data_IF_179368726258
#
_entry.id   IF_179368726258
#
_cell.length_a   1.000
_cell.length_b   1.000
_cell.length_c   1.000
_cell.angle_alpha   90.00
_cell.angle_beta   90.00
_cell.angle_gamma   90.00
#
_symmetry.space_group_name_H-M   'P 1'
#
loop_
_entity.id
_entity.type
_entity.pdbx_description
1 polymer ?
#
# COMPACT_ATOMS: atom_id res chain seq x y z
N UNK A 1 -10.27 30.10 -60.15
CA UNK A 1 -8.83 31.46 -59.96
C UNK A 1 -8.37 30.55 -58.80
N UNK A 2 -8.28 28.92 -59.32
CA UNK A 2 -7.29 28.15 -59.95
C UNK A 2 -5.86 28.01 -58.54
N UNK A 3 -5.42 26.50 -57.32
CA UNK A 3 -5.24 25.33 -58.12
C UNK A 3 -5.20 24.28 -57.00
N UNK A 4 -6.17 23.37 -57.31
CA UNK A 4 -6.05 22.32 -56.55
C UNK A 4 -4.79 21.62 -56.42
N UNK A 5 -4.03 21.75 -55.22
CA UNK A 5 -2.79 20.91 -55.27
C UNK A 5 -2.61 19.03 -55.08
N UNK A 6 -3.75 18.50 -55.86
CA UNK A 6 -3.45 16.52 -55.30
C UNK A 6 -2.42 16.56 -54.94
N UNK A 7 -1.80 16.31 -53.41
CA UNK A 7 -0.82 15.29 -53.23
C UNK A 7 -0.77 14.05 -52.85
N UNK A 8 -0.99 12.95 -54.28
CA UNK A 8 -0.82 11.52 -54.38
C UNK A 8 0.34 11.16 -53.10
N UNK A 9 -0.05 10.65 -52.12
CA UNK A 9 1.25 10.07 -51.53
C UNK A 9 0.92 8.40 -51.03
N UNK A 10 1.45 7.62 -52.08
CA UNK A 10 1.68 6.16 -51.40
C UNK A 10 1.86 5.90 -50.69
N UNK A 11 0.89 5.23 -50.15
CA UNK A 11 1.04 4.33 -48.78
C UNK A 11 1.70 2.92 -49.34
N UNK A 12 3.14 2.65 -49.45
CA UNK A 12 3.82 1.35 -49.73
C UNK A 12 3.94 0.83 -48.37
N UNK A 13 3.22 -0.08 -48.41
CA UNK A 13 2.94 -1.13 -47.73
C UNK A 13 4.15 -1.91 -47.76
N UNK A 14 4.61 -1.65 -46.23
CA UNK A 14 6.12 -2.30 -45.58
C UNK A 14 6.01 -3.20 -44.69
N UNK A 15 5.17 -4.28 -45.20
CA UNK A 15 4.71 -5.51 -44.32
C UNK A 15 6.07 -6.72 -44.71
N UNK A 16 6.99 -6.03 -44.00
CA UNK A 16 8.17 -7.79 -43.68
C UNK A 16 9.11 -6.76 -42.91
N UNK A 17 8.80 -6.67 -41.77
CA UNK A 17 9.73 -6.98 -40.52
C UNK A 17 9.55 -7.20 -39.06
N UNK A 18 8.34 -8.04 -38.88
CA UNK A 18 8.00 -8.08 -37.49
C UNK A 18 9.11 -8.82 -36.66
N UNK A 19 9.82 -7.77 -35.57
CA UNK A 19 11.22 -8.92 -34.93
C UNK A 19 10.99 -10.50 -34.75
N UNK A 20 11.76 -11.30 -34.88
CA UNK A 20 11.84 -12.45 -33.88
C UNK A 20 10.86 -12.75 -33.02
N UNK A 21 11.10 -12.08 -32.34
CA UNK A 21 10.71 -11.90 -30.84
C UNK A 21 8.83 -11.66 -30.93
N UNK A 22 8.43 -11.33 -32.15
CA UNK A 22 6.82 -11.74 -32.59
C UNK A 22 6.34 -12.61 -32.16
N UNK A 23 7.16 -13.20 -32.84
CA UNK A 23 7.32 -14.81 -33.54
C UNK A 23 7.54 -15.84 -32.30
N UNK A 24 8.36 -15.40 -31.40
CA UNK A 24 8.52 -16.30 -30.40
C UNK A 24 7.72 -16.19 -29.62
N UNK A 25 7.02 -15.30 -28.90
CA UNK A 25 5.97 -15.03 -28.49
C UNK A 25 4.60 -15.27 -28.26
N UNK A 26 4.21 -15.37 -29.89
CA UNK A 26 3.14 -15.99 -30.80
C UNK A 26 3.01 -17.39 -30.41
N UNK A 27 4.49 -17.91 -30.51
CA UNK A 27 4.29 -19.65 -30.16
C UNK A 27 4.24 -19.78 -28.87
N UNK A 28 5.08 -18.96 -27.87
CA UNK A 28 4.57 -19.48 -26.35
C UNK A 28 3.46 -19.14 -26.09
N UNK A 29 2.50 -17.98 -26.51
CA UNK A 29 1.28 -17.59 -25.91
C UNK A 29 0.71 -19.14 -26.60
N UNK A 30 0.57 -19.72 -27.82
CA UNK A 30 -0.13 -20.91 -28.24
C UNK A 30 0.01 -21.86 -27.64
N UNK A 31 1.33 -21.93 -26.97
CA UNK A 31 1.84 -22.97 -26.20
C UNK A 31 0.66 -23.32 -24.91
N UNK A 32 0.68 -22.37 -24.09
CA UNK A 32 0.04 -21.83 -23.04
C UNK A 32 -1.20 -22.20 -23.36
N UNK A 33 -2.21 -21.52 -24.19
CA UNK A 33 -3.18 -22.17 -24.59
C UNK A 33 -3.86 -23.55 -24.54
N UNK A 34 -2.79 -24.23 -25.39
CA UNK A 34 -3.33 -25.74 -25.30
C UNK A 34 -2.97 -26.30 -24.40
N UNK A 35 -1.67 -26.13 -23.23
CA UNK A 35 -1.55 -26.32 -22.28
C UNK A 35 -2.51 -26.54 -21.20
N UNK A 36 -3.19 -25.13 -21.13
CA UNK A 36 -4.46 -24.95 -20.31
C UNK A 36 -5.96 -25.51 -20.75
N UNK A 37 -5.73 -25.61 -22.23
CA UNK A 37 -7.31 -26.25 -22.45
C UNK A 37 -6.98 -27.89 -22.27
N UNK A 38 -6.28 -28.36 -22.33
CA UNK A 38 -5.78 -30.30 -21.86
C UNK A 38 -6.11 -30.27 -20.64
N UNK A 39 -5.43 -29.01 -19.84
CA UNK A 39 -5.56 -29.46 -18.40
C UNK A 39 -7.46 -28.93 -17.97
N UNK A 40 -8.18 -28.06 -18.40
CA UNK A 40 -9.24 -28.37 -18.09
C UNK A 40 -10.26 -29.30 -18.76
N UNK A 41 -9.95 -29.92 -19.31
CA UNK A 41 -10.39 -31.67 -20.15
C UNK A 41 -10.10 -32.28 -19.32
N UNK A 42 -8.71 -32.61 -18.38
CA UNK A 42 -8.44 -33.45 -18.12
C UNK A 42 -9.20 -33.87 -16.33
N UNK A 43 -9.48 -32.29 -15.64
CA UNK A 43 -10.32 -32.05 -15.02
C UNK A 43 -11.45 -32.39 -14.79
N UNK A 44 -12.17 -31.80 -15.94
CA UNK A 44 -13.76 -32.58 -16.27
C UNK A 44 -13.86 -34.17 -16.47
N UNK A 45 -13.21 -34.75 -17.33
CA UNK A 45 -12.78 -36.19 -17.51
C UNK A 45 -12.78 -36.64 -15.73
N UNK A 46 -11.99 -36.27 -14.84
CA UNK A 46 -12.23 -36.49 -13.57
C UNK A 46 -13.10 -36.09 -12.38
N UNK A 47 -13.79 -34.86 -12.99
CA UNK A 47 -15.01 -34.90 -12.12
C UNK A 47 -16.53 -35.46 -12.85
N UNK A 48 -16.36 -36.17 -14.09
CA UNK A 48 -17.60 -37.35 -14.97
C UNK A 48 -17.08 -38.92 -14.11
N UNK A 49 -15.71 -38.46 -13.90
CA UNK A 49 -15.40 -39.98 -13.27
C UNK A 49 -15.80 -40.37 -11.69
N UNK A 50 -15.90 -39.70 -10.72
CA UNK A 50 -16.35 -39.11 -9.47
C UNK A 50 -17.95 -39.06 -9.37
N UNK A 51 -18.45 -38.41 -10.27
CA UNK A 51 -19.75 -38.48 -10.34
C UNK A 51 -20.49 -40.06 -10.99
N UNK A 52 -19.51 -40.78 -11.80
CA UNK A 52 -20.46 -42.05 -12.39
C UNK A 52 -19.88 -43.00 -11.34
N UNK A 53 -18.87 -42.65 -10.36
CA UNK A 53 -18.48 -43.68 -9.03
C UNK A 53 -19.86 -43.79 -7.48
N UNK A 54 -19.72 -42.24 -8.00
CA UNK A 54 -21.39 -41.60 -6.81
C UNK A 54 -22.58 -42.33 -7.38
N UNK A 55 -22.85 -42.35 -8.52
CA UNK A 55 -24.01 -42.50 -9.38
C UNK A 55 -23.97 -44.52 -8.72
N UNK A 56 -23.00 -44.80 -9.12
CA UNK A 56 -22.51 -46.59 -9.17
C UNK A 56 -23.35 -47.06 -7.68
N UNK A 57 -22.34 -46.28 -6.66
CA UNK A 57 -22.44 -46.74 -5.18
C UNK A 57 -23.99 -46.37 -4.81
N UNK A 58 -24.72 -45.45 -5.41
CA UNK A 58 -26.17 -45.35 -4.88
C UNK A 58 -26.82 -45.89 -5.93
N UNK A 59 -26.48 -46.88 -6.99
CA UNK A 59 -26.97 -47.87 -7.16
C UNK A 59 -27.17 -49.35 -6.66
N UNK A 60 -25.94 -49.68 -6.30
CA UNK A 60 -25.62 -50.86 -5.52
C UNK A 60 -26.92 -50.84 -4.36
N UNK A 61 -26.97 -50.07 -3.57
CA UNK A 61 -28.14 -49.85 -2.87
C UNK A 61 -29.48 -50.60 -2.59
N UNK A 62 -29.49 -50.25 -3.95
CA UNK A 62 -31.20 -50.55 -4.23
C UNK A 62 -31.92 -51.98 -4.73
N UNK A 63 -30.78 -52.72 -5.26
CA UNK A 63 -31.25 -53.96 -5.75
C UNK A 63 -30.29 -55.36 -5.53
N UNK A 64 -30.86 -56.85 -5.55
CA UNK A 64 -30.39 -57.68 -5.52
C UNK A 64 -28.51 -58.18 -5.34
N UNK A 65 -28.47 -59.09 -4.31
CA UNK A 65 -27.16 -58.82 -3.84
C UNK A 65 -26.24 -60.43 -3.79
N UNK A 66 -26.46 -60.39 -5.24
CA UNK A 66 -25.61 -62.36 -4.97
C UNK A 66 -24.82 -62.36 -7.09
N UNK A 67 -25.35 -61.60 -8.01
CA UNK A 67 -24.94 -61.65 -9.15
C UNK A 67 -23.93 -59.74 -9.53
N UNK A 68 -23.44 -59.27 -8.40
CA UNK A 68 -23.50 -57.77 -8.58
C UNK A 68 -21.83 -58.03 -8.16
N UNK A 69 -21.65 -58.55 -7.47
CA UNK A 69 -20.34 -58.81 -6.32
C UNK A 69 -18.92 -58.60 -7.24
N UNK A 70 -18.78 -59.56 -8.39
CA UNK A 70 -17.55 -60.16 -8.94
C UNK A 70 -17.62 -58.83 -10.11
N UNK A 71 -18.91 -58.29 -10.45
CA UNK A 71 -18.89 -57.35 -11.43
C UNK A 71 -18.45 -55.87 -10.84
N UNK A 72 -19.04 -55.88 -9.65
CA UNK A 72 -18.54 -54.27 -8.93
C UNK A 72 -16.92 -54.61 -8.68
N UNK A 73 -16.02 -55.83 -8.28
CA UNK A 73 -15.22 -55.66 -8.25
C UNK A 73 -14.15 -55.00 -9.18
N UNK A 74 -14.50 -55.80 -10.28
CA UNK A 74 -13.60 -55.54 -11.72
C UNK A 74 -13.98 -53.96 -12.46
N UNK A 75 -15.20 -53.54 -11.99
CA UNK A 75 -15.72 -52.36 -12.08
C UNK A 75 -14.52 -51.25 -11.50
N UNK A 76 -14.83 -51.53 -10.27
CA UNK A 76 -13.86 -50.56 -9.11
C UNK A 76 -12.60 -50.66 -9.35
N UNK A 77 -11.74 -52.02 -9.70
CA UNK A 77 -10.46 -52.45 -9.74
C UNK A 77 -9.84 -51.29 -11.09
N UNK A 78 -10.78 -51.25 -12.27
CA UNK A 78 -10.43 -50.36 -13.66
C UNK A 78 -10.72 -48.77 -13.13
N UNK A 79 -11.74 -48.62 -12.24
CA UNK A 79 -12.01 -47.00 -11.81
C UNK A 79 -10.83 -46.56 -10.81
N UNK A 80 -10.26 -47.37 -10.09
CA UNK A 80 -9.09 -46.74 -9.61
C UNK A 80 -7.77 -46.89 -10.52
N UNK A 81 -7.58 -47.83 -11.32
CA UNK A 81 -6.26 -47.47 -11.93
C UNK A 81 -6.30 -46.39 -12.97
N UNK A 82 -7.83 -46.01 -13.18
CA UNK A 82 -7.91 -44.92 -14.19
C UNK A 82 -8.21 -43.47 -13.59
N UNK A 83 -8.31 -43.51 -12.14
CA UNK A 83 -7.94 -42.34 -11.12
C UNK A 83 -6.68 -41.88 -11.07
N UNK A 84 -5.95 -43.03 -10.57
CA UNK A 84 -4.61 -43.32 -10.68
C UNK A 84 -3.69 -42.84 -12.10
N UNK A 85 -4.51 -42.86 -13.05
CA UNK A 85 -3.79 -42.75 -13.84
C UNK A 85 -4.44 -40.71 -14.51
N UNK A 86 -5.04 -40.47 -13.91
CA UNK A 86 -5.51 -39.27 -14.35
C UNK A 86 -5.04 -38.32 -13.29
N UNK A 87 -4.84 -38.67 -12.09
CA UNK A 87 -3.94 -38.18 -11.40
C UNK A 87 -2.27 -38.02 -11.59
N UNK A 88 -1.76 -38.99 -12.11
CA UNK A 88 -0.57 -38.52 -12.91
C UNK A 88 -0.49 -37.68 -13.72
N UNK A 89 -1.51 -37.72 -14.88
CA UNK A 89 -1.42 -37.02 -15.82
C UNK A 89 -1.93 -35.37 -15.69
N UNK A 90 -2.82 -35.53 -14.49
CA UNK A 90 -2.78 -34.15 -13.82
C UNK A 90 -1.89 -33.22 -13.42
N UNK A 91 -0.88 -34.47 -12.86
CA UNK A 91 0.13 -33.85 -12.26
C UNK A 91 1.09 -32.82 -13.18
N UNK A 92 1.11 -34.47 -13.99
CA UNK A 92 2.22 -33.94 -15.34
C UNK A 92 1.80 -32.63 -16.24
N UNK A 93 0.76 -32.26 -16.29
CA UNK A 93 -0.16 -30.95 -17.47
C UNK A 93 -0.03 -29.92 -16.36
N UNK A 94 -0.36 -30.17 -15.23
CA UNK A 94 0.17 -28.62 -14.22
C UNK A 94 1.60 -28.17 -14.08
N UNK A 95 2.63 -29.50 -14.44
CA UNK A 95 4.09 -29.08 -14.05
C UNK A 95 4.65 -28.48 -15.82
N UNK A 96 3.81 -28.61 -16.87
CA UNK A 96 4.09 -28.32 -18.32
C UNK A 96 3.29 -27.26 -18.10
N UNK A 97 2.09 -26.79 -17.62
CA UNK A 97 1.76 -25.51 -17.40
C UNK A 97 2.43 -23.89 -16.82
N UNK A 98 3.46 -24.98 -15.56
CA UNK A 98 4.35 -23.44 -14.87
C UNK A 98 5.31 -23.69 -15.52
N UNK A 99 5.81 -24.42 -16.51
CA UNK A 99 6.71 -24.61 -17.19
C UNK A 99 6.55 -23.46 -18.78
N UNK A 100 5.66 -23.51 -18.84
CA UNK A 100 4.62 -22.49 -20.28
C UNK A 100 5.06 -21.10 -19.40
N UNK A 101 4.38 -20.54 -18.51
CA UNK A 101 4.35 -19.48 -17.62
C UNK A 101 5.71 -18.93 -17.32
N UNK A 102 6.62 -19.55 -16.82
CA UNK A 102 8.30 -19.49 -16.48
C UNK A 102 8.53 -19.05 -18.44
N UNK A 103 8.77 -19.84 -19.16
CA UNK A 103 8.97 -19.40 -20.44
C UNK A 103 8.44 -18.23 -21.35
N UNK A 104 7.18 -17.88 -20.91
CA UNK A 104 6.69 -16.62 -21.70
C UNK A 104 6.95 -15.95 -20.51
N UNK A 105 7.13 -15.85 -19.25
CA UNK A 105 8.10 -14.70 -18.52
C UNK A 105 8.98 -14.34 -19.09
N UNK A 106 9.95 -15.00 -19.69
CA UNK A 106 11.49 -15.08 -19.83
C UNK A 106 11.54 -14.29 -20.89
N UNK A 107 10.34 -14.69 -21.83
CA UNK A 107 10.21 -13.92 -23.27
C UNK A 107 9.59 -12.98 -23.61
N UNK A 108 9.07 -12.34 -22.54
CA UNK A 108 8.28 -11.45 -22.47
C UNK A 108 9.12 -9.97 -21.72
N UNK A 109 9.99 -10.57 -21.16
CA UNK A 109 11.01 -9.49 -20.30
C UNK A 109 11.72 -8.09 -21.51
N UNK A 110 12.27 -9.01 -22.52
CA UNK A 110 12.91 -7.57 -23.57
C UNK A 110 11.58 -6.30 -23.90
N UNK A 111 10.63 -7.01 -24.07
CA UNK A 111 9.67 -6.51 -24.22
C UNK A 111 8.89 -5.73 -23.81
N UNK A 112 8.95 -6.02 -22.27
CA UNK A 112 8.42 -4.96 -21.33
C UNK A 112 9.51 -3.83 -21.22
N UNK A 113 10.63 -4.08 -21.16
CA UNK A 113 11.96 -3.15 -20.75
C UNK A 113 12.13 -1.78 -21.79
N UNK A 114 11.40 -2.43 -23.23
CA UNK A 114 11.47 -1.32 -24.23
C UNK A 114 10.38 -0.55 -24.06
N UNK A 115 8.91 -0.88 -23.70
CA UNK A 115 8.29 -0.47 -23.70
C UNK A 115 8.29 0.77 -22.18
N UNK A 116 8.93 0.00 -21.23
CA UNK A 116 8.56 0.94 -19.68
C UNK A 116 9.88 2.36 -20.50
N UNK A 117 10.72 1.81 -21.01
CA UNK A 117 11.85 3.15 -21.20
C UNK A 117 11.57 3.98 -22.54
N UNK A 118 10.29 3.79 -23.34
CA UNK A 118 9.66 4.42 -23.92
C UNK A 118 8.57 5.43 -23.10
N UNK A 119 7.83 5.23 -22.32
CA UNK A 119 7.05 5.67 -21.29
C UNK A 119 7.66 6.44 -20.36
N UNK A 120 9.06 6.31 -20.20
CA UNK A 120 10.13 6.75 -19.41
C UNK A 120 10.31 8.66 -20.18
N UNK A 121 10.86 8.22 -21.23
CA UNK A 121 10.91 9.19 -21.78
C UNK A 121 9.77 9.98 -22.08
N UNK A 122 8.79 9.57 -22.29
CA UNK A 122 7.71 10.61 -22.88
C UNK A 122 7.53 11.06 -21.81
N UNK A 123 7.32 10.57 -20.57
CA UNK A 123 6.97 11.03 -19.35
C UNK A 123 7.74 12.66 -18.87
N UNK A 124 9.08 12.22 -19.20
CA UNK A 124 10.14 13.73 -19.12
C UNK A 124 9.71 15.02 -19.90
N UNK A 125 9.43 13.95 -21.07
CA UNK A 125 9.33 14.93 -22.47
C UNK A 125 8.21 16.21 -21.75
N UNK A 126 7.16 15.46 -21.53
CA UNK A 126 5.61 16.05 -20.96
C UNK A 126 5.99 16.99 -20.00
N UNK A 127 6.74 16.68 -19.24
CA UNK A 127 6.83 17.06 -17.82
C UNK A 127 7.96 18.23 -17.75
N UNK A 128 8.66 18.09 -18.87
CA UNK A 128 9.93 19.19 -18.83
C UNK A 128 9.45 19.75 -20.32
N UNK A 129 7.93 20.00 -20.68
CA UNK A 129 7.54 20.78 -21.81
C UNK A 129 7.20 21.89 -21.93
N UNK A 130 7.47 22.82 -20.92
CA UNK A 130 6.99 23.95 -20.53
C UNK A 130 8.29 24.92 -21.36
N UNK A 131 8.73 25.38 -22.02
CA UNK A 131 9.70 26.90 -21.93
C UNK A 131 10.01 27.61 -21.24
N UNK A 132 9.27 28.32 -20.58
CA UNK A 132 9.48 29.02 -19.45
C UNK A 132 9.89 28.63 -18.24
N UNK A 133 9.88 27.27 -17.87
CA UNK A 133 10.67 26.53 -16.76
C UNK A 133 12.05 26.76 -16.46
N UNK A 134 12.76 27.21 -15.80
CA UNK A 134 14.16 27.07 -15.11
C UNK A 134 14.91 25.97 -15.19
N UNK A 135 15.84 26.19 -15.73
CA UNK A 135 17.35 24.93 -16.12
C UNK A 135 16.91 24.08 -14.81
N UNK A 136 17.62 24.77 -13.37
CA UNK A 136 17.21 24.13 -12.02
C UNK A 136 16.25 23.08 -11.57
N UNK A 137 14.97 24.10 -12.16
CA UNK A 137 13.68 22.96 -11.81
C UNK A 137 13.40 21.67 -12.83
N UNK A 138 14.01 22.06 -13.83
CA UNK A 138 13.89 21.11 -14.99
C UNK A 138 14.89 19.99 -14.20
N UNK A 139 15.87 20.73 -14.49
CA UNK A 139 16.87 19.30 -13.55
C UNK A 139 16.37 18.47 -12.69
N UNK A 140 15.74 19.21 -11.59
CA UNK A 140 15.25 18.76 -10.28
C UNK A 140 14.15 17.82 -11.05
N UNK A 141 13.33 18.09 -11.49
CA UNK A 141 12.34 17.27 -12.60
C UNK A 141 12.54 15.81 -12.87
N UNK A 142 13.88 15.96 -13.97
CA UNK A 142 14.31 14.78 -14.50
C UNK A 142 14.96 14.03 -13.20
N UNK A 143 15.52 14.35 -12.82
CA UNK A 143 15.72 13.75 -11.28
C UNK A 143 15.01 12.97 -10.79
N UNK A 144 14.11 13.32 -10.34
CA UNK A 144 12.68 12.98 -9.51
C UNK A 144 12.08 11.63 -10.53
N UNK A 145 12.20 12.36 -11.79
CA UNK A 145 11.01 11.17 -12.71
C UNK A 145 12.25 9.99 -12.65
N UNK A 146 13.66 10.04 -12.72
CA UNK A 146 14.87 8.88 -12.78
C UNK A 146 14.53 8.28 -11.69
N UNK A 147 14.42 8.84 -10.46
CA UNK A 147 14.49 8.15 -9.15
C UNK A 147 13.05 7.22 -8.95
N UNK A 148 11.80 8.02 -9.55
CA UNK A 148 10.68 7.07 -9.39
C UNK A 148 10.56 6.00 -10.55
N UNK A 149 11.09 6.07 -11.72
CA UNK A 149 10.61 5.61 -12.64
C UNK A 149 11.40 4.02 -12.78
N UNK A 150 12.80 4.02 -11.84
CA UNK A 150 13.84 2.77 -11.29
C UNK A 150 12.42 2.16 -10.61
N UNK A 151 11.63 2.49 -10.32
CA UNK A 151 10.81 1.58 -8.83
C UNK A 151 9.58 1.18 -9.61
N UNK A 152 9.01 1.93 -10.50
CA UNK A 152 7.81 1.40 -11.44
C UNK A 152 8.35 0.76 -12.35
N UNK A 153 9.15 0.47 -12.94
CA UNK A 153 9.95 -0.69 -13.57
C UNK A 153 9.54 -2.03 -12.75
N UNK A 154 10.69 -1.85 -11.49
CA UNK A 154 10.48 -2.93 -10.74
C UNK A 154 9.33 -3.62 -10.18
N UNK A 155 8.41 -2.69 -9.90
CA UNK A 155 7.04 -2.95 -9.68
C UNK A 155 6.55 -3.53 -10.27
N UNK A 156 6.01 -3.27 -11.91
CA UNK A 156 5.50 -4.28 -12.40
C UNK A 156 5.85 -4.80 -13.17
N UNK A 157 7.32 -5.08 -13.58
CA UNK A 157 8.26 -6.43 -13.71
C UNK A 157 7.30 -7.34 -12.49
N UNK A 158 7.36 -7.25 -10.79
CA UNK A 158 7.15 -8.07 -10.19
C UNK A 158 5.38 -8.58 -10.04
N UNK A 159 4.77 -7.12 -10.35
CA UNK A 159 3.43 -7.92 -10.42
C UNK A 159 2.82 -8.36 -11.48
N UNK A 160 3.74 -8.49 -12.78
CA UNK A 160 3.63 -9.39 -13.92
C UNK A 160 3.83 -10.65 -13.38
N UNK A 161 5.14 -10.86 -12.75
CA UNK A 161 5.25 -11.91 -12.51
C UNK A 161 4.57 -12.83 -11.36
N UNK A 162 4.03 -12.17 -10.33
CA UNK A 162 3.01 -12.57 -9.22
C UNK A 162 1.59 -12.84 -10.00
N UNK A 163 1.72 -12.68 -10.76
CA UNK A 163 -0.04 -12.65 -12.07
C UNK A 163 0.48 -13.76 -12.70
N UNK A 164 1.04 -14.38 -13.33
CA UNK A 164 1.50 -14.79 -13.90
C UNK A 164 1.69 -16.49 -12.90
N UNK A 165 2.52 -16.47 -11.97
CA UNK A 165 2.29 -17.44 -10.90
C UNK A 165 1.72 -17.57 -10.10
N UNK A 166 0.32 -16.67 -10.29
CA UNK A 166 -1.02 -17.32 -9.19
C UNK A 166 -1.21 -18.83 -9.73
N UNK A 167 -0.96 -19.56 -8.51
CA UNK A 167 -0.90 -21.18 -8.44
C UNK A 167 -1.07 -20.96 -6.79
N UNK A 168 -0.35 -19.98 -5.91
CA UNK A 168 -0.83 -20.15 -4.43
C UNK A 168 -2.32 -20.22 -3.95
N UNK A 169 -2.70 -20.57 -4.02
CA UNK A 169 -4.74 -20.46 -2.77
C UNK A 169 -3.83 -19.64 -1.65
N UNK A 170 -4.40 -18.06 -1.30
CA UNK A 170 -4.53 -17.52 -0.18
C UNK A 170 -4.55 -18.34 0.74
N UNK A 171 -4.08 -19.04 1.08
CA UNK A 171 -3.87 -19.95 3.22
C UNK A 171 -4.23 -19.01 3.64
N UNK A 172 -5.68 -19.32 3.99
CA UNK A 172 -6.55 -18.10 5.63
C UNK A 172 -5.27 -18.40 6.55
N UNK A 173 -4.28 -17.29 6.70
CA UNK A 173 -3.34 -17.33 7.87
C UNK A 173 -4.16 -17.22 9.36
N UNK A 174 -4.24 -18.16 9.92
CA UNK A 174 -4.99 -17.93 11.47
C UNK A 174 -4.18 -16.56 12.27
N UNK A 175 -4.75 -16.07 13.00
CA UNK A 175 -4.06 -14.97 13.34
C UNK A 175 -3.89 -15.10 15.14
N UNK A 176 -3.13 -14.51 15.71
CA UNK A 176 -2.24 -14.69 16.81
C UNK A 176 -3.29 -15.23 18.32
N UNK A 177 -3.05 -16.43 18.64
CA UNK A 177 -4.05 -16.90 19.23
C UNK A 177 -3.03 -16.86 20.87
N UNK A 178 -3.79 -15.81 21.76
CA UNK A 178 -3.16 -15.61 23.15
C UNK A 178 -4.64 -14.97 24.24
N UNK A 179 -4.10 -15.33 25.44
CA UNK A 179 -5.17 -15.46 26.52
C UNK A 179 -5.25 -14.16 26.70
N UNK A 180 -5.12 -13.30 26.46
CA UNK A 180 -5.98 -11.98 26.56
C UNK A 180 -6.70 -11.00 25.71
N UNK A 181 -7.77 -12.24 25.54
CA UNK A 181 -9.12 -11.97 24.73
C UNK A 181 -9.70 -10.99 24.59
N UNK A 182 -9.51 -9.48 25.45
CA UNK A 182 -10.21 -8.34 25.27
C UNK A 182 -9.34 -7.77 24.27
N UNK A 183 -7.95 -7.13 24.57
CA UNK A 183 -7.17 -6.63 23.96
C UNK A 183 -6.78 -6.86 22.78
N UNK A 184 -6.73 -8.90 22.37
CA UNK A 184 -6.64 -9.13 20.80
C UNK A 184 -8.06 -8.80 20.09
N UNK A 185 -9.09 -9.06 20.96
CA UNK A 185 -10.83 -9.01 20.19
C UNK A 185 -10.16 -6.93 19.72
N UNK A 186 -10.09 -6.25 20.65
CA UNK A 186 -9.99 -5.09 20.89
C UNK A 186 -8.99 -4.42 19.12
N UNK A 187 -7.88 -4.65 19.46
CA UNK A 187 -6.79 -4.86 17.86
C UNK A 187 -7.78 -5.62 16.88
N UNK A 188 -7.88 -6.72 16.75
CA UNK A 188 -8.89 -7.49 15.40
C UNK A 188 -9.92 -6.22 15.23
N UNK A 189 -10.32 -5.58 15.95
CA UNK A 189 -11.89 -4.87 15.42
C UNK A 189 -11.15 -3.90 14.93
N UNK A 190 -10.21 -2.98 15.41
CA UNK A 190 -10.26 -1.77 15.62
C UNK A 190 -9.16 -1.86 14.00
N UNK A 191 -8.03 -2.64 13.74
CA UNK A 191 -7.01 -3.18 13.00
C UNK A 191 -7.98 -3.51 11.55
N UNK A 192 -9.00 -4.29 11.60
CA UNK A 192 -9.51 -4.51 10.77
C UNK A 192 -10.40 -3.45 9.97
N UNK A 193 -10.58 -2.49 10.41
CA UNK A 193 -11.74 -1.48 9.61
C UNK A 193 -10.92 -0.16 9.70
N UNK A 194 -9.45 0.00 10.18
CA UNK A 194 -8.97 0.96 9.96
C UNK A 194 -7.88 0.60 9.21
N UNK A 195 -7.57 -0.90 9.09
CA UNK A 195 -6.51 -1.31 7.60
C UNK A 195 -6.85 -2.23 7.17
N UNK A 196 -7.77 -2.54 6.59
CA UNK A 196 -8.49 -4.08 5.79
C UNK A 196 -7.59 -4.28 4.98
N UNK A 197 -7.59 -5.61 4.63
CA UNK A 197 -6.76 -6.36 3.24
C UNK A 197 -7.99 -6.22 2.18
N UNK A 198 -9.09 -6.12 2.11
CA UNK A 198 -9.81 -6.33 0.95
C UNK A 198 -10.99 -5.20 0.74
N UNK A 199 -10.57 -4.00 1.40
CA UNK A 199 -11.21 -2.78 1.01
C UNK A 199 -10.72 -1.91 -0.06
N UNK A 200 -10.88 -1.59 -0.75
CA UNK A 200 -10.11 -0.17 -1.16
C UNK A 200 -10.94 1.48 -0.22
N UNK A 201 -10.16 2.07 -1.11
CA UNK A 201 -10.21 3.82 -0.37
C UNK A 201 -11.92 4.20 -0.09
N UNK A 202 -12.86 3.97 -1.41
CA UNK A 202 -13.93 4.00 -0.99
C UNK A 202 -14.80 2.81 -0.52
N UNK A 203 -14.26 1.26 -0.50
CA UNK A 203 -14.73 0.98 0.68
C UNK A 203 -14.35 1.09 2.04
N UNK A 204 -13.77 1.58 2.28
CA UNK A 204 -13.41 2.56 3.52
C UNK A 204 -14.03 3.19 4.01
N UNK A 205 -14.58 4.28 3.43
CA UNK A 205 -15.85 5.32 3.42
C UNK A 205 -16.82 5.05 3.86
N UNK A 206 -17.57 3.60 2.95
CA UNK A 206 -18.86 2.76 3.47
C UNK A 206 -18.88 2.59 5.43
N UNK A 207 -17.12 2.84 5.49
CA UNK A 207 -17.14 1.62 6.84
C UNK A 207 -17.79 2.92 8.06
N UNK A 208 -18.89 2.44 8.66
CA UNK A 208 -18.82 3.77 9.65
C UNK A 208 -17.94 4.05 10.42
N UNK A 209 -17.45 2.94 11.34
CA UNK A 209 -16.19 2.46 12.12
C UNK A 209 -15.90 3.10 11.88
N UNK A 210 -14.39 3.07 10.67
CA UNK A 210 -13.76 4.14 10.12
C UNK A 210 -13.93 5.67 10.16
N UNK A 211 -15.39 5.55 9.57
CA UNK A 211 -15.32 7.05 9.20
C UNK A 211 -15.74 7.66 10.86
N UNK A 212 -16.30 7.25 11.82
CA UNK A 212 -16.37 7.58 13.26
C UNK A 212 -14.84 7.52 13.33
N UNK A 213 -13.61 7.21 13.27
CA UNK A 213 -12.64 7.11 13.80
C UNK A 213 -11.96 8.12 13.15
N UNK A 214 -11.93 8.50 11.52
CA UNK A 214 -11.32 9.17 11.00
C UNK A 214 -11.91 11.09 11.40
N UNK A 215 -13.10 11.02 11.49
CA UNK A 215 -14.34 12.08 12.15
C UNK A 215 -13.50 12.63 13.46
N UNK A 216 -13.23 11.65 14.11
CA UNK A 216 -12.62 11.85 15.46
C UNK A 216 -11.55 12.08 15.55
N UNK A 217 -10.09 11.76 14.42
CA UNK A 217 -8.66 12.33 14.06
C UNK A 217 -9.15 13.66 13.78
N UNK A 218 -10.12 14.22 12.93
CA UNK A 218 -10.38 15.26 12.24
C UNK A 218 -10.52 16.51 13.51
N UNK A 219 -11.40 16.29 14.14
CA UNK A 219 -11.38 17.80 15.36
C UNK A 219 -9.71 17.55 16.05
N UNK A 220 -9.37 18.65 15.87
CA UNK A 220 -8.07 19.54 16.11
C UNK A 220 -8.03 19.85 17.38
N UNK A 221 -9.02 19.69 18.30
CA UNK A 221 -9.07 20.08 19.74
C UNK A 221 -8.27 19.61 20.55
N UNK A 222 -7.14 19.52 21.57
CA UNK A 222 -7.78 18.50 22.57
C UNK A 222 -6.65 16.85 22.51
N UNK A 223 -6.23 17.09 21.06
CA UNK A 223 -4.86 15.82 20.61
C UNK A 223 -5.65 14.77 20.36
N UNK A 224 -6.82 14.58 20.14
CA UNK A 224 -7.59 13.28 19.69
C UNK A 224 -6.75 12.32 18.76
N UNK A 225 -6.24 13.20 17.30
CA UNK A 225 -5.53 12.64 17.07
C UNK A 225 -4.33 11.44 16.98
N UNK A 226 -3.43 12.21 17.96
CA UNK A 226 -2.07 11.79 18.54
C UNK A 226 -2.83 10.71 19.85
N UNK A 227 -3.88 10.63 20.20
CA UNK A 227 -4.09 9.51 20.58
C UNK A 227 -4.64 8.73 20.30
N UNK A 228 -5.53 8.48 19.14
CA UNK A 228 -6.10 7.26 18.16
C UNK A 228 -5.09 7.07 17.39
N UNK A 229 -4.20 7.82 16.61
CA UNK A 229 -3.15 6.79 16.13
C UNK A 229 -1.95 6.46 17.22
N UNK A 230 -1.95 7.26 18.35
CA UNK A 230 -1.06 6.43 19.42
C UNK A 230 -1.49 4.63 19.89
N UNK A 231 -2.84 4.73 19.47
CA UNK A 231 -3.57 3.35 19.79
C UNK A 231 -3.59 2.45 18.45
N UNK A 232 -3.57 2.94 17.65
CA UNK A 232 -3.41 2.11 16.60
C UNK A 232 -2.02 1.76 16.29
N UNK A 233 -1.05 2.65 16.50
CA UNK A 233 0.64 2.23 16.08
C UNK A 233 0.92 1.16 17.69
N UNK A 234 0.01 1.13 18.62
CA UNK A 234 0.38 -0.24 19.79
C UNK A 234 0.05 -0.95 19.44
N UNK A 235 -1.26 -1.35 18.29
CA UNK A 235 -2.20 -2.40 17.89
C UNK A 235 -0.93 -2.89 16.76
N UNK A 236 -0.26 -2.24 16.33
CA UNK A 236 0.73 -2.71 14.80
C UNK A 236 2.20 -3.23 15.63
N UNK A 237 2.66 -2.51 16.40
CA UNK A 237 3.51 -3.15 17.36
C UNK A 237 3.44 -4.16 18.10
N UNK A 238 2.64 -4.48 18.91
CA UNK A 238 2.11 -5.73 19.66
C UNK A 238 0.88 -6.70 19.48
N UNK A 239 1.15 -7.71 19.38
CA UNK A 239 1.91 -8.73 19.82
C UNK A 239 3.07 -9.46 19.20
N UNK A 240 3.09 -9.24 18.13
CA UNK A 240 4.02 -9.98 16.93
C UNK A 240 4.97 -8.66 16.17
N UNK A 241 6.24 -9.07 15.82
CA UNK A 241 6.90 -7.99 14.55
C UNK A 241 5.78 -7.42 14.22
N UNK A 242 6.37 -6.12 13.91
CA UNK A 242 5.20 -5.26 13.01
C UNK A 242 5.45 -5.55 11.44
N UNK A 243 4.74 -5.17 10.64
CA UNK A 243 4.88 -5.31 8.97
C UNK A 243 4.90 -4.05 8.82
N UNK A 244 6.53 -4.42 7.81
CA UNK A 244 7.01 -3.06 7.24
C UNK A 244 6.31 -2.20 6.39
N UNK A 245 5.49 -2.91 5.75
CA UNK A 245 4.27 -2.24 4.64
C UNK A 245 3.40 -0.93 5.86
N UNK A 246 2.51 -1.78 6.92
CA UNK A 246 2.27 -1.64 8.10
C UNK A 246 2.65 -0.44 8.56
N UNK A 247 4.01 -0.41 8.65
CA UNK A 247 4.58 0.86 9.63
C UNK A 247 4.65 2.17 9.01
N UNK A 248 5.57 1.36 7.86
CA UNK A 248 5.94 2.77 6.46
C UNK A 248 4.49 3.87 6.04
N UNK A 249 3.31 2.80 5.71
CA UNK A 249 1.53 3.25 5.40
C UNK A 249 1.17 3.72 6.77
N UNK A 250 1.28 3.56 8.47
CA UNK A 250 1.21 4.25 9.39
C UNK A 250 1.94 5.85 9.10
N UNK A 251 3.37 5.83 9.09
CA UNK A 251 3.89 7.00 8.94
C UNK A 251 3.32 8.02 7.67
N UNK A 252 2.83 7.81 6.71
CA UNK A 252 3.11 8.06 5.31
C UNK A 252 1.61 8.51 5.97
N UNK A 253 0.55 7.60 6.42
CA UNK A 253 -1.30 8.46 7.09
C UNK A 253 -0.99 9.38 8.28
N UNK A 254 0.03 9.60 8.79
CA UNK A 254 -0.04 10.00 10.24
C UNK A 254 0.48 11.50 10.04
N UNK A 255 1.18 11.60 8.78
CA UNK A 255 1.83 12.80 8.37
C UNK A 255 0.74 13.64 7.27
N UNK A 256 0.41 12.40 6.41
CA UNK A 256 -1.39 13.03 5.65
C UNK A 256 -1.88 13.29 6.02
N UNK A 257 -2.62 12.96 7.03
CA UNK A 257 -3.63 13.50 8.04
C UNK A 257 -3.15 14.59 9.10
N UNK A 258 -2.01 14.76 9.29
CA UNK A 258 -1.59 16.08 9.86
C UNK A 258 -1.37 17.01 9.04
N UNK A 259 -0.74 17.29 7.69
CA UNK A 259 -1.38 18.21 6.35
C UNK A 259 -2.45 18.16 6.10
N UNK A 260 -3.75 17.79 6.00
CA UNK A 260 -4.93 17.62 5.94
C UNK A 260 -5.47 18.31 7.22
N UNK A 261 -5.67 18.33 8.71
CA UNK A 261 -6.28 18.26 9.90
C UNK A 261 -6.02 19.06 10.50
N UNK A 262 -3.99 19.19 10.56
CA UNK A 262 -3.44 20.20 11.28
C UNK A 262 -3.21 21.56 10.40
N UNK A 263 -3.23 21.14 9.28
CA UNK A 263 -2.87 22.34 8.70
C UNK A 263 -3.95 22.95 7.87
N UNK A 264 -4.56 22.32 6.98
CA UNK A 264 -5.76 23.02 6.31
C UNK A 264 -7.20 23.18 7.41
N UNK A 265 -7.71 21.90 7.97
CA UNK A 265 -8.84 22.50 8.78
C UNK A 265 -8.73 23.36 9.86
N UNK A 266 -6.98 23.07 10.73
CA UNK A 266 -6.58 23.88 11.74
C UNK A 266 -6.67 25.80 11.08
N UNK A 267 -5.93 25.80 10.24
CA UNK A 267 -5.96 27.07 9.91
C UNK A 267 -7.41 27.41 9.47
N UNK A 268 -8.22 26.87 8.34
CA UNK A 268 -9.73 27.21 7.96
C UNK A 268 -9.90 27.77 9.48
N UNK A 269 -10.22 26.96 10.41
CA UNK A 269 -10.83 27.19 12.04
C UNK A 269 -10.43 28.67 12.52
N UNK A 270 -9.15 28.83 12.61
CA UNK A 270 -8.15 29.63 13.15
C UNK A 270 -8.64 31.28 12.45
N UNK A 271 -8.44 31.15 10.83
CA UNK A 271 -9.20 31.93 10.09
C UNK A 271 -10.89 32.31 10.33
N UNK A 272 -11.74 31.83 10.41
CA UNK A 272 -13.08 32.31 10.54
C UNK A 272 -13.03 32.67 12.07
N UNK A 273 -12.42 32.33 12.95
CA UNK A 273 -12.47 32.88 14.64
C UNK A 273 -12.06 34.30 14.15
N UNK A 274 -10.75 34.80 13.54
CA UNK A 274 -10.37 36.03 12.77
C UNK A 274 -11.85 36.80 12.21
N UNK A 275 -11.94 36.36 11.21
CA UNK A 275 -13.03 36.67 11.18
C UNK A 275 -14.14 37.39 11.22
N UNK A 276 -14.54 36.11 12.25
CA UNK A 276 -15.80 36.55 12.94
C UNK A 276 -15.65 37.67 14.06
N UNK A 277 -14.41 37.23 14.54
CA UNK A 277 -13.88 38.87 15.47
C UNK A 277 -14.06 40.21 14.75
N UNK A 278 -13.51 40.27 13.51
CA UNK A 278 -13.77 41.26 12.57
C UNK A 278 -14.89 41.95 12.31
N UNK A 279 -15.64 40.50 11.82
CA UNK A 279 -16.93 41.43 11.47
C UNK A 279 -18.21 41.66 12.40
N UNK A 280 -17.90 41.07 13.29
CA UNK A 280 -19.08 41.35 14.50
C UNK A 280 -18.53 41.79 15.78
N UNK A 281 -17.45 42.16 15.85
CA UNK A 281 -16.91 42.76 17.08
C UNK A 281 -16.20 43.43 16.56
N UNK A 282 -15.90 44.43 16.08
CA UNK A 282 -14.75 45.51 15.34
C UNK A 282 -15.12 47.00 16.69
N UNK A 283 -15.72 47.05 17.36
CA UNK A 283 -15.51 48.29 17.95
C UNK A 283 -14.62 47.27 19.23
N UNK A 284 -14.43 46.48 19.78
CA UNK A 284 -13.78 45.49 20.81
C UNK A 284 -12.96 44.14 20.09
N UNK A 285 -12.47 44.27 18.90
CA UNK A 285 -11.58 43.41 18.61
C UNK A 285 -10.62 42.78 19.17
N UNK A 286 -10.17 43.72 20.15
CA UNK A 286 -9.12 43.08 20.93
C UNK A 286 -9.77 42.12 22.14
N UNK A 287 -10.59 42.56 22.98
CA UNK A 287 -11.43 41.81 23.60
C UNK A 287 -11.96 40.36 23.03
N UNK A 288 -12.56 40.43 21.52
CA UNK A 288 -13.11 39.35 21.01
C UNK A 288 -11.78 38.15 20.76
N UNK A 289 -11.15 38.76 20.24
CA UNK A 289 -9.25 38.04 20.03
C UNK A 289 -8.77 36.71 21.25
N UNK A 290 -8.97 37.87 22.57
CA UNK A 290 -9.02 37.32 23.69
C UNK A 290 -9.05 36.56 24.37
N UNK A 291 -10.73 36.13 24.28
CA UNK A 291 -11.89 35.35 24.42
C UNK A 291 -11.61 34.56 23.47
N UNK A 292 -11.70 34.43 22.60
CA UNK A 292 -11.97 33.73 21.45
C UNK A 292 -11.39 33.07 20.90
N UNK A 293 -9.54 33.76 20.33
CA UNK A 293 -9.04 33.77 20.13
C UNK A 293 -8.39 32.18 19.58
N UNK A 294 -7.91 31.59 18.69
CA UNK A 294 -7.73 30.02 18.22
C UNK A 294 -6.86 29.38 19.43
N UNK A 295 -5.86 29.82 20.14
CA UNK A 295 -4.98 29.37 20.94
C UNK A 295 -5.62 28.66 22.43
N UNK A 296 -7.31 29.51 22.65
CA UNK A 296 -8.16 29.41 23.59
C UNK A 296 -8.79 28.14 23.34
N UNK A 297 -9.13 27.69 21.81
CA UNK A 297 -9.73 26.88 21.35
C UNK A 297 -9.40 24.87 22.26
N UNK A 298 -8.42 25.25 22.36
CA UNK A 298 -7.84 24.17 22.53
C UNK A 298 -7.17 24.03 23.86
N UNK A 299 -6.93 22.83 24.87
CA UNK A 299 -5.64 23.29 26.28
C UNK A 299 -4.88 23.42 25.53
N UNK A 300 -3.98 23.97 26.37
CA UNK A 300 -2.31 24.01 25.96
C UNK A 300 -1.87 22.59 25.96
N UNK A 301 -2.04 21.77 26.93
CA UNK A 301 -1.49 20.46 26.68
C UNK A 301 -1.75 19.50 25.72
N UNK A 302 -3.41 19.59 25.04
CA UNK A 302 -3.96 19.38 23.85
C UNK A 302 -3.28 19.71 22.47
N UNK A 303 -2.62 20.96 22.60
CA UNK A 303 -2.17 21.37 21.29
C UNK A 303 -0.49 21.00 21.43
N UNK A 304 0.34 20.84 22.24
CA UNK A 304 1.48 20.48 22.70
C UNK A 304 1.73 19.17 22.27
N UNK A 305 0.68 18.32 23.00
CA UNK A 305 0.38 16.92 22.42
C UNK A 305 -0.06 16.49 21.07
N UNK A 306 -0.45 17.18 20.39
CA UNK A 306 -0.74 16.78 19.01
C UNK A 306 0.37 17.83 18.16
N UNK A 307 1.08 18.57 18.80
CA UNK A 307 2.63 18.70 18.15
C UNK A 307 3.62 17.94 18.12
N UNK A 308 4.45 17.88 19.65
CA UNK A 308 5.43 17.05 20.25
C UNK A 308 4.61 15.83 19.67
N UNK A 309 3.37 14.99 19.64
CA UNK A 309 3.09 13.68 19.15
C UNK A 309 3.33 13.28 17.82
N UNK A 310 2.99 14.09 17.14
CA UNK A 310 3.23 14.42 15.83
C UNK A 310 4.62 13.74 15.14
N UNK A 311 5.20 14.05 15.91
CA UNK A 311 6.81 14.10 15.27
C UNK A 311 7.70 12.77 16.44
N UNK A 312 6.79 12.26 17.53
CA UNK A 312 7.56 11.18 18.48
C UNK A 312 6.78 9.69 17.79
N UNK A 313 5.39 10.14 17.17
CA UNK A 313 4.99 8.75 16.71
C UNK A 313 5.54 8.67 15.86
N UNK A 314 5.93 9.46 14.67
CA UNK A 314 6.38 8.86 13.24
C UNK A 314 7.97 7.98 13.64
N UNK A 315 8.94 8.95 14.25
CA UNK A 315 9.83 7.99 14.62
C UNK A 315 9.65 6.65 15.70
N UNK A 316 8.53 6.71 16.56
CA UNK A 316 8.30 5.32 16.97
C UNK A 316 8.69 4.44 15.83
N UNK A 317 7.76 4.37 15.18
CA UNK A 317 7.33 3.50 14.11
C UNK A 317 8.63 3.52 13.12
N UNK A 318 9.38 4.41 13.05
CA UNK A 318 10.56 4.57 11.71
C UNK A 318 11.68 3.76 12.65
N UNK A 319 12.14 3.80 14.15
CA UNK A 319 12.81 3.12 14.68
C UNK A 319 12.43 1.81 15.10
N UNK A 320 11.17 0.97 14.65
CA UNK A 320 10.45 0.25 14.63
C UNK A 320 10.69 -0.87 13.10
N UNK A 321 11.04 0.19 12.08
CA UNK A 321 11.61 -0.38 11.15
C UNK A 321 12.47 -1.71 10.76
N UNK A 322 13.43 -1.48 11.35
CA UNK A 322 14.38 -2.73 11.51
C UNK A 322 14.19 -3.96 11.99
N UNK A 323 12.82 -3.69 13.06
CA UNK A 323 12.44 -5.08 13.62
C UNK A 323 11.61 -5.63 12.60
N UNK A 324 11.10 -5.04 11.39
CA UNK A 324 9.72 -5.38 11.25
C UNK A 324 10.16 -6.76 9.77
N UNK A 325 8.84 -7.29 9.58
CA UNK A 325 8.89 -8.43 8.80
C UNK A 325 8.56 -7.91 7.52
N UNK A 326 8.83 -8.47 6.59
CA UNK A 326 8.87 -8.17 4.54
C UNK A 326 8.23 -9.44 4.05
N UNK A 327 7.04 -9.32 3.60
CA UNK A 327 6.05 -10.21 3.06
C UNK A 327 6.21 -10.45 1.98
N UNK A 328 7.03 -9.53 1.51
CA UNK A 328 7.14 -9.74 -0.10
C UNK A 328 8.70 -10.93 -0.34
N UNK A 329 9.67 -10.77 0.18
CA UNK A 329 10.31 -12.14 0.00
C UNK A 329 9.62 -13.50 0.63
N UNK A 330 8.93 -13.63 1.32
CA UNK A 330 8.03 -15.18 1.91
C UNK A 330 7.04 -15.50 0.75
N UNK A 331 6.46 -14.39 0.23
CA UNK A 331 5.63 -14.43 -1.21
C UNK A 331 6.54 -14.99 -2.43
N UNK A 332 7.61 -14.31 -2.17
CA UNK A 332 8.76 -15.17 -3.45
C UNK A 332 9.11 -16.03 -3.51
N UNK A 333 10.07 -16.55 -2.19
CA UNK A 333 9.89 -18.00 -1.86
C UNK A 333 9.09 -18.80 -1.74
N UNK A 334 7.72 -18.69 -1.17
CA UNK A 334 6.31 -19.64 -1.41
C UNK A 334 6.23 -20.28 -3.00
N UNK A 335 6.00 -18.82 -3.60
CA UNK A 335 5.82 -18.87 -5.09
C UNK A 335 6.73 -19.85 -6.33
N UNK A 336 7.60 -19.85 -5.67
CA UNK A 336 9.28 -20.48 -5.96
C UNK A 336 9.24 -22.14 -5.72
N UNK A 337 8.41 -22.46 -4.41
CA UNK A 337 8.28 -23.93 -4.19
C UNK A 337 9.38 -24.47 -3.50
N UNK A 338 10.39 -23.38 -2.92
CA UNK A 338 11.84 -23.51 -2.26
C UNK A 338 11.51 -23.41 -0.97
N UNK A 339 10.73 -24.80 -0.51
CA UNK A 339 10.89 -25.03 0.85
C UNK A 339 11.91 -24.50 1.91
N UNK A 340 11.95 -23.68 2.71
CA UNK A 340 12.81 -23.00 3.87
C UNK A 340 12.82 -24.49 4.87
N UNK A 341 13.82 -24.79 4.94
CA UNK A 341 14.28 -26.06 6.48
C UNK A 341 13.20 -24.76 7.39
N UNK A 342 12.53 -26.30 7.83
CA UNK A 342 12.26 -25.91 9.50
C UNK A 342 12.43 -26.14 10.50
N UNK A 343 13.52 -24.71 10.63
CA UNK A 343 14.14 -25.11 11.79
C UNK A 343 14.19 -23.71 12.71
N UNK A 344 13.89 -23.47 13.29
CA UNK A 344 14.32 -22.69 14.76
C UNK A 344 14.23 -20.77 14.21
N UNK A 345 13.35 -20.47 15.37
CA UNK A 345 13.30 -18.93 15.56
C UNK A 345 15.12 -18.67 16.02
N UNK A 346 15.44 -18.52 15.02
CA UNK A 346 16.88 -17.68 15.65
C UNK A 346 17.15 -16.30 15.15
N UNK A 347 16.95 -15.38 15.98
CA UNK A 347 16.91 -13.95 15.48
C UNK A 347 18.04 -13.67 14.56
N UNK A 348 17.86 -13.49 13.39
CA UNK A 348 18.71 -13.32 12.21
C UNK A 348 19.82 -12.06 12.72
N UNK A 349 20.95 -12.45 13.10
CA UNK A 349 21.68 -11.49 13.70
C UNK A 349 21.88 -10.96 12.07
N UNK A 350 22.02 -9.62 11.89
CA UNK A 350 22.00 -8.95 10.61
C UNK A 350 23.58 -9.14 10.15
N UNK A 351 23.61 -10.53 9.31
CA UNK A 351 24.53 -10.51 8.64
C UNK A 351 24.68 -9.68 7.69
N UNK A 352 25.35 -8.13 7.67
CA UNK A 352 25.54 -7.44 7.03
C UNK A 352 25.79 -7.93 5.54
N UNK A 353 24.75 -8.11 4.41
CA UNK A 353 25.20 -7.90 3.28
C UNK A 353 25.94 -7.01 2.81
N UNK A 354 27.32 -7.25 2.59
CA UNK A 354 28.20 -5.99 2.20
C UNK A 354 28.07 -5.55 0.89
N UNK A 355 27.12 -5.34 0.28
CA UNK A 355 27.01 -5.08 -1.19
C UNK A 355 26.24 -3.72 -0.31
N UNK A 356 27.21 -2.68 -0.80
CA UNK A 356 26.41 -1.37 -0.24
C UNK A 356 25.60 -0.40 -1.29
N UNK A 357 24.97 0.04 0.05
CA UNK A 357 23.58 0.92 -0.14
C UNK A 357 22.66 0.83 -0.57
N UNK A 358 21.84 0.26 0.21
CA UNK A 358 20.38 0.16 0.48
C UNK A 358 19.93 -0.26 1.91
N UNK A 359 20.17 0.20 3.10
CA UNK A 359 19.49 -0.16 4.26
C UNK A 359 17.95 -0.12 4.23
N UNK A 360 16.90 -0.81 4.60
CA UNK A 360 15.38 -0.65 5.02
C UNK A 360 14.96 0.67 5.58
N UNK A 361 14.43 1.17 4.70
CA UNK A 361 13.79 2.62 4.68
C UNK A 361 14.82 3.39 3.86
N UNK A 362 15.62 4.05 3.49
CA UNK A 362 17.10 4.60 3.12
C UNK A 362 15.87 5.54 2.68
N UNK A 363 15.05 5.96 1.40
CA UNK A 363 14.78 6.68 1.16
C UNK A 363 13.41 7.47 1.63
N UNK A 364 12.86 6.90 2.45
CA UNK A 364 11.80 7.16 3.69
C UNK A 364 12.60 7.87 5.15
N UNK A 365 14.40 8.00 4.99
CA UNK A 365 14.98 8.46 6.07
C UNK A 365 15.10 9.78 5.70
N UNK A 366 15.27 10.01 4.03
CA UNK A 366 15.34 11.55 3.60
C UNK A 366 14.43 11.84 4.13
N UNK A 367 13.01 11.18 3.65
CA UNK A 367 11.48 12.28 3.99
C UNK A 367 11.21 12.33 5.33
N UNK A 368 11.91 11.39 6.36
CA UNK A 368 12.04 11.81 7.61
C UNK A 368 12.91 13.10 8.18
N UNK A 369 14.05 13.31 7.47
CA UNK A 369 15.12 14.26 7.82
C UNK A 369 14.41 15.76 7.25
N UNK A 370 13.63 15.91 6.43
CA UNK A 370 12.83 16.55 5.59
C UNK A 370 12.08 17.01 7.00
N UNK A 371 11.24 16.05 7.34
CA UNK A 371 10.20 16.43 8.57
C UNK A 371 10.62 17.11 9.71
N UNK A 372 11.71 16.50 10.71
CA UNK A 372 12.88 17.17 11.19
C UNK A 372 12.90 18.34 10.75
N UNK A 373 13.96 18.45 9.49
CA UNK A 373 14.05 20.43 9.49
C UNK A 373 12.50 20.77 9.41
N UNK A 374 11.83 20.54 8.74
CA UNK A 374 10.28 21.63 9.20
C UNK A 374 9.88 21.49 10.41
N UNK A 375 9.67 20.60 11.60
CA UNK A 375 9.90 20.66 12.86
C UNK A 375 10.76 21.91 13.59
N UNK A 376 11.82 21.27 13.00
CA UNK A 376 13.08 22.78 13.38
C UNK A 376 12.52 24.12 12.99
N UNK A 377 12.16 23.92 11.57
CA UNK A 377 11.94 25.45 11.34
C UNK A 377 10.88 26.45 12.17
N UNK A 378 9.71 25.33 12.44
CA UNK A 378 8.48 25.75 12.87
C UNK A 378 8.62 26.21 14.57
N UNK A 379 9.83 25.40 15.22
CA UNK A 379 10.21 25.80 16.37
C UNK A 379 11.36 27.16 16.98
N UNK A 380 11.92 27.04 15.57
CA UNK A 380 12.41 28.39 15.32
C UNK A 380 11.68 29.67 14.91
N UNK A 381 10.80 29.19 14.53
CA UNK A 381 9.39 30.66 14.28
C UNK A 381 8.62 31.05 15.50
N UNK A 382 8.41 30.08 16.25
CA UNK A 382 8.15 29.77 17.44
C UNK A 382 8.65 30.69 18.32
N UNK A 383 10.33 30.33 18.42
CA UNK A 383 11.22 31.12 19.46
C UNK A 383 11.33 32.39 19.05
N UNK A 384 11.26 33.09 18.03
CA UNK A 384 11.18 34.50 17.39
C UNK A 384 9.96 34.86 17.44
N UNK A 385 8.66 34.49 17.17
CA UNK A 385 7.74 35.21 17.45
C UNK A 385 7.59 35.10 19.01
N UNK A 386 7.72 34.69 20.14
CA UNK A 386 7.93 34.69 21.53
C UNK A 386 8.71 35.64 21.79
N UNK A 387 10.18 36.14 21.28
CA UNK A 387 10.68 37.11 21.55
C UNK A 387 10.34 38.01 21.28
N UNK A 388 9.74 38.08 20.25
CA UNK A 388 9.60 39.48 19.37
C UNK A 388 8.24 40.20 20.43
N UNK A 389 6.98 38.86 21.11
CA UNK A 389 5.99 39.45 21.73
C UNK A 389 6.30 39.64 23.47
N UNK A 390 7.60 39.17 23.42
CA UNK A 390 8.37 39.88 24.73
C UNK A 390 9.14 40.79 25.03
N UNK A 391 9.44 41.51 23.59
CA UNK A 391 10.36 42.84 23.68
C UNK A 391 8.76 44.20 23.58
N UNK A 392 7.85 43.34 22.65
CA UNK A 392 6.70 44.71 22.31
C UNK A 392 5.73 44.89 23.55
N UNK A 393 6.29 43.94 24.35
CA UNK A 393 4.64 44.27 25.51
C UNK A 393 4.60 45.06 26.17
N UNK A 394 3.34 45.98 26.09
CA UNK A 394 2.78 46.74 26.96
C UNK A 394 2.33 45.76 28.34
N UNK A 395 2.21 45.91 29.69
CA UNK A 395 2.38 45.31 31.00
C UNK A 395 1.02 44.19 30.98
N UNK A 396 -0.28 45.03 30.27
CA UNK A 396 -1.15 44.34 30.59
C UNK A 396 -2.19 43.06 30.37
N UNK A 397 -1.22 42.15 29.49
CA UNK A 397 -1.62 40.87 28.73
C UNK A 397 -0.26 40.19 29.56
N UNK A 398 -1.23 38.40 29.77
CA UNK A 398 -0.54 37.88 30.40
C UNK A 398 0.50 37.21 29.45
N UNK A 399 1.49 36.43 29.63
CA UNK A 399 2.88 35.97 28.69
C UNK A 399 2.39 34.65 28.07
N UNK A 400 1.66 33.88 28.88
CA UNK A 400 0.71 32.48 28.47
C UNK A 400 -0.04 32.69 26.99
N UNK A 401 -0.94 33.90 26.90
CA UNK A 401 -1.98 33.70 25.95
C UNK A 401 -1.24 33.82 24.79
N UNK A 402 0.02 34.86 24.28
CA UNK A 402 0.35 35.18 23.83
C UNK A 402 1.42 33.61 23.11
N UNK A 403 2.16 32.98 24.20
CA UNK A 403 2.58 31.82 23.98
C UNK A 403 1.24 30.73 23.08
N UNK A 404 0.44 30.81 24.01
CA UNK A 404 -0.91 29.35 23.45
C UNK A 404 -1.31 30.06 21.77
N UNK A 405 -1.68 31.26 21.91
CA UNK A 405 -1.36 32.01 20.25
C UNK A 405 -0.40 31.68 19.11
N UNK A 406 0.97 31.04 18.92
CA UNK A 406 2.06 31.07 18.27
C UNK A 406 2.48 29.91 18.58
N UNK A 407 1.88 28.77 19.19
CA UNK A 407 1.70 27.65 19.25
C UNK A 407 0.98 27.05 18.40
N UNK A 408 -0.18 27.75 18.51
CA UNK A 408 -1.24 27.50 17.46
C UNK A 408 -0.96 27.49 16.59
N UNK A 409 -0.25 28.73 15.76
CA UNK A 409 -0.20 29.10 14.30
C UNK A 409 1.29 28.38 13.94
N UNK A 410 1.99 28.34 15.01
CA UNK A 410 3.42 27.00 14.80
C UNK A 410 3.46 25.46 14.26
N UNK A 411 1.75 24.88 15.42
CA UNK A 411 2.02 23.89 14.71
C UNK A 411 1.02 23.96 13.41
N UNK A 412 0.30 25.01 12.85
CA UNK A 412 -0.15 24.94 11.47
C UNK A 412 0.94 24.77 10.52
N UNK A 413 1.80 25.66 10.73
CA UNK A 413 3.05 25.95 10.06
C UNK A 413 3.85 24.67 9.72
N UNK A 414 3.66 23.97 10.74
CA UNK A 414 4.51 22.52 10.78
C UNK A 414 3.13 21.31 9.92
N UNK A 415 2.21 21.94 10.09
CA UNK A 415 1.41 20.48 9.36
C UNK A 415 1.41 20.78 8.10
N UNK A 416 1.24 22.21 7.60
CA UNK A 416 1.38 22.89 6.36
C UNK A 416 2.59 22.37 6.07
N UNK A 417 3.79 21.88 6.16
CA UNK A 417 5.11 21.71 5.66
C UNK A 417 5.01 20.35 5.56
N UNK A 418 4.17 19.49 5.95
CA UNK A 418 3.55 17.89 6.11
C UNK A 418 3.15 17.73 4.55
N UNK A 419 3.11 18.71 3.77
CA UNK A 419 1.87 18.35 2.43
C UNK A 419 2.80 17.39 1.43
N UNK A 420 4.30 17.10 1.21
CA UNK A 420 5.22 15.80 0.24
C UNK A 420 4.48 14.73 0.84
N UNK A 421 4.38 14.60 2.30
CA UNK A 421 4.04 13.00 2.82
C UNK A 421 2.40 12.78 2.06
N UNK A 422 1.30 14.05 2.18
CA UNK A 422 0.08 13.56 1.63
C UNK A 422 -0.10 12.81 0.48
N UNK A 423 1.13 13.32 -0.91
CA UNK A 423 0.76 13.35 -1.93
C UNK A 423 1.17 11.36 -1.77
N UNK A 424 2.17 10.95 -1.45
CA UNK A 424 2.36 9.51 -0.55
C UNK A 424 1.11 8.91 -0.53
N UNK A 425 0.58 9.25 0.27
CA UNK A 425 -0.59 8.71 0.82
C UNK A 425 -2.00 7.97 -0.40
N UNK A 426 -1.02 8.35 -1.41
CA UNK A 426 -1.86 7.46 -2.46
C UNK A 426 -1.51 6.21 -3.36
N UNK A 427 -1.89 5.18 -2.47
CA UNK A 427 -1.61 3.37 -2.66
C UNK A 427 -0.29 3.44 -3.88
N UNK A 428 -0.60 4.21 -5.33
CA UNK A 428 0.04 3.91 -6.14
C UNK A 428 2.10 4.22 -5.94
N UNK A 429 1.86 5.70 -5.44
CA UNK A 429 3.10 6.27 -5.02
C UNK A 429 3.35 5.81 -4.03
N UNK A 430 2.88 5.00 -2.94
CA UNK A 430 2.97 4.50 -2.15
C UNK A 430 4.58 3.50 -2.09
N UNK A 431 3.81 2.56 -3.06
CA UNK A 431 5.13 1.59 -3.55
C UNK A 431 5.69 1.93 -4.00
N UNK A 432 5.80 2.85 -4.51
CA UNK A 432 7.28 3.83 -5.33
C UNK A 432 8.11 3.94 -4.21
N UNK A 433 7.32 4.68 -3.57
CA UNK A 433 8.96 4.97 -2.15
C UNK A 433 9.24 3.74 -1.05
N UNK A 434 8.28 2.99 -1.10
CA UNK A 434 8.65 2.17 -0.33
C UNK A 434 9.05 0.21 -0.86
N UNK A 435 8.33 0.19 -2.08
CA UNK A 435 9.15 -1.66 -2.13
C UNK A 435 8.33 -2.59 -1.59
N UNK A 436 7.67 -2.11 -0.65
CA UNK A 436 7.13 -2.92 0.40
C UNK A 436 5.76 -3.42 -0.04
N UNK A 437 5.69 -4.85 -0.24
CA UNK A 437 3.75 -5.36 -0.91
C UNK A 437 3.07 -4.74 0.03
N UNK A 438 1.64 -4.37 -0.78
CA UNK A 438 0.44 -3.95 -0.07
C UNK A 438 0.03 -4.99 0.80
N UNK A 439 0.17 -4.60 2.46
CA UNK A 439 -0.79 -5.78 3.21
C UNK A 439 -1.80 -5.21 4.16
N UNK A 440 -2.49 -5.79 4.81
CA UNK A 440 -3.77 -5.50 5.91
C UNK A 440 -4.03 -6.62 6.64
N UNK A 441 -5.01 -6.41 7.68
CA UNK A 441 -5.68 -7.14 8.58
C UNK A 441 -6.70 -8.07 8.31
N UNK A 442 -7.12 -9.17 8.00
CA UNK A 442 -8.18 -9.84 8.03
C UNK A 442 -8.55 -9.78 8.98
N UNK A 443 -10.00 -10.43 8.65
CA UNK A 443 -11.44 -10.91 9.81
C UNK A 443 -10.74 -11.96 11.15
N UNK A 444 -9.60 -12.53 11.28
CA UNK A 444 -8.80 -13.27 12.26
C UNK A 444 -7.96 -12.04 13.18
N UNK A 445 -7.71 -10.89 12.20
CA UNK A 445 -6.44 -9.43 13.24
C UNK A 445 -5.14 -10.50 12.63
N UNK A 446 -5.00 -11.09 11.37
CA UNK A 446 -3.50 -11.57 11.10
C UNK A 446 -3.14 -10.41 9.79
N UNK A 447 -2.30 -10.48 9.64
CA UNK A 447 -1.56 -9.44 8.48
C UNK A 447 -1.31 -10.24 7.51
N UNK A 448 -2.04 -9.89 6.44
CA UNK A 448 -1.99 -10.73 5.33
C UNK A 448 -1.61 -9.96 4.13
N UNK A 449 -1.87 -10.17 2.44
CA UNK A 449 -1.51 -9.82 2.02
C UNK A 449 -2.83 -8.95 1.52
N UNK A 450 -2.50 -7.54 0.64
CA UNK A 450 -3.93 -6.63 0.22
C UNK A 450 -4.71 -7.86 -1.35
N UNK A 451 -5.92 -8.11 -0.96
CA UNK A 451 -6.26 -9.03 -2.41
C UNK A 451 -8.13 -8.14 -2.19
N UNK A 452 -8.25 -7.45 -3.23
CA UNK A 452 -9.72 -6.90 -3.75
C UNK A 452 -10.26 -8.43 -3.95
N UNK A 453 -11.52 -8.52 -3.27
CA UNK A 453 -12.55 -9.31 -4.15
C UNK A 453 -12.80 -8.95 -5.55
N UNK A 454 -12.54 -10.39 -6.51
CA UNK A 454 -12.89 -9.97 -7.77
C UNK A 454 -14.35 -9.65 -7.82
N UNK A 455 -15.07 -9.09 -8.63
CA UNK A 455 -16.43 -8.21 -9.01
C UNK A 455 -17.49 -9.06 -9.50
#
# INVERSE_FOLDING_TARGET
MSEEGVVESDAESSDTDSPPQKRIVGKAVQNLFWADMKHRLVKKSRHLALATRTLLQAHTTSSSARLTNKFDKRVAGRLNSFEKHLGKHTKETSLLREHAKLKLLETSAPLRAEFMQKLRKLMKERATADPDMWDCVKGCYESVIDIIWEDVEKEIELNVELALLKSAECQEQSGPSSSWSCYCWLRRTVLRHYLPYDRSLFGKLTDPVYVALTLIMLVPNAGFRVSVLSLILTFILFPGPPDEFQLINFILLSKGTQFITGGLVSMSQGAVIYFKCFTWHDADLGQCISEHGPGRVSSLAGAMADYLGSIVLVWIAFLALPYSREHREEKRVAALGRSRPATGFEPRAVTESKDGKGGRGGRLAMLLRYDVSCFALSLFVLFLLTLSTMELQDREVTPLRHLQENIFWCKVLYSLLSMPFSLFTIQPLQQVLTHAAPTGFNALGACVPFNLPEL
#
